data_IF_316449744550
#
_entry.id   IF_316449744550
#
_cell.length_a   1.000
_cell.length_b   1.000
_cell.length_c   1.000
_cell.angle_alpha   90.00
_cell.angle_beta   90.00
_cell.angle_gamma   90.00
#
_symmetry.space_group_name_H-M   'P 1'
#
loop_
_entity.id
_entity.type
_entity.pdbx_description
1 polymer ?
#
# COMPACT_ATOMS: atom_id res chain seq x y z
N UNK A 1 -79.62 5.96 15.91
CA UNK A 1 -79.08 4.70 15.53
C UNK A 1 -78.84 4.76 14.02
N UNK A 2 -76.98 4.76 13.76
CA UNK A 2 -76.93 5.21 12.36
C UNK A 2 -76.59 3.87 11.64
N UNK A 3 -76.96 4.24 10.30
CA UNK A 3 -77.22 3.12 9.55
C UNK A 3 -76.32 2.15 9.24
N UNK A 4 -76.23 0.93 9.24
CA UNK A 4 -75.01 0.59 8.80
C UNK A 4 -74.27 0.39 7.47
N UNK A 5 -74.78 1.01 6.33
CA UNK A 5 -74.17 1.56 5.00
C UNK A 5 -73.50 3.20 5.43
N UNK A 6 -73.64 3.77 6.75
CA UNK A 6 -73.24 5.52 6.54
C UNK A 6 -71.55 4.40 7.76
N UNK A 7 -71.81 3.37 8.11
CA UNK A 7 -70.48 2.86 8.94
C UNK A 7 -69.49 2.18 8.06
N UNK A 8 -70.01 1.49 6.95
CA UNK A 8 -69.51 1.03 6.20
C UNK A 8 -68.56 1.89 5.08
N UNK A 9 -69.35 3.18 4.76
CA UNK A 9 -68.99 4.39 3.64
C UNK A 9 -67.90 5.40 4.39
N UNK A 10 -67.74 5.16 6.22
CA UNK A 10 -66.49 5.56 7.11
C UNK A 10 -65.66 4.97 7.05
N UNK A 11 -65.72 3.40 7.14
CA UNK A 11 -64.65 2.74 7.43
C UNK A 11 -63.69 2.32 5.92
N UNK A 12 -64.64 2.59 4.70
CA UNK A 12 -63.89 2.21 3.93
C UNK A 12 -63.23 3.91 3.46
N UNK A 13 -63.96 4.85 3.75
CA UNK A 13 -63.03 6.53 3.79
C UNK A 13 -61.90 7.02 4.42
N UNK A 14 -61.85 6.00 5.79
CA UNK A 14 -60.54 6.10 6.38
C UNK A 14 -59.36 5.19 6.20
N UNK A 15 -59.78 3.93 5.60
CA UNK A 15 -58.67 2.53 4.73
C UNK A 15 -58.07 3.76 3.71
N UNK A 16 -59.24 4.33 2.57
CA UNK A 16 -58.46 5.38 1.21
C UNK A 16 -57.67 6.30 1.91
N UNK A 17 -58.08 7.18 2.94
CA UNK A 17 -57.22 7.81 4.09
C UNK A 17 -55.35 7.67 4.55
N UNK A 18 -55.70 6.51 5.32
CA UNK A 18 -54.59 5.90 5.45
C UNK A 18 -53.77 5.06 4.38
N UNK A 19 -54.06 4.58 3.23
CA UNK A 19 -53.73 4.38 2.24
C UNK A 19 -53.08 5.70 1.17
N UNK A 20 -53.77 6.39 1.60
CA UNK A 20 -53.07 8.16 0.55
C UNK A 20 -52.14 8.68 1.67
N UNK A 21 -52.20 8.54 2.64
CA UNK A 21 -50.78 8.81 3.67
C UNK A 21 -49.72 7.90 3.76
N UNK A 22 -49.69 6.53 3.60
CA UNK A 22 -48.67 5.64 3.16
C UNK A 22 -47.83 6.06 1.63
N UNK A 23 -48.89 6.30 1.01
CA UNK A 23 -48.02 6.80 -0.63
C UNK A 23 -47.44 8.15 -0.20
N UNK A 24 -48.43 9.01 0.21
CA UNK A 24 -47.03 10.07 0.18
C UNK A 24 -46.47 10.48 1.19
N UNK A 25 -45.98 9.46 2.42
CA UNK A 25 -45.02 9.62 2.69
C UNK A 25 -43.79 8.51 2.57
N UNK A 26 -44.17 7.60 1.71
CA UNK A 26 -43.28 7.01 0.97
C UNK A 26 -42.70 7.46 -0.01
N UNK A 27 -43.64 8.15 -0.72
CA UNK A 27 -43.01 9.39 -1.88
C UNK A 27 -42.19 10.69 -1.56
N UNK A 28 -42.51 10.99 -0.06
CA UNK A 28 -41.63 12.16 0.77
C UNK A 28 -39.96 11.35 1.07
N UNK A 29 -40.23 10.17 1.18
CA UNK A 29 -39.16 9.57 1.84
C UNK A 29 -38.01 8.69 0.35
N UNK A 30 -38.31 8.69 -0.90
CA UNK A 30 -38.10 8.96 -1.98
C UNK A 30 -37.31 10.23 -2.45
N UNK A 31 -37.55 11.06 -1.69
CA UNK A 31 -36.97 12.65 -1.88
C UNK A 31 -35.82 13.01 -1.31
N UNK A 32 -35.56 12.10 -0.36
CA UNK A 32 -34.74 12.08 0.46
C UNK A 32 -33.48 12.00 0.32
N UNK A 33 -33.35 10.96 -0.65
CA UNK A 33 -32.03 10.56 -1.63
C UNK A 33 -31.73 11.51 -2.36
N UNK A 34 -30.52 12.17 -2.08
CA UNK A 34 -30.11 13.46 -3.35
C UNK A 34 -28.55 12.84 -3.05
N UNK A 35 -28.46 12.95 -4.19
CA UNK A 35 -26.85 13.27 -4.62
C UNK A 35 -25.72 14.07 -4.49
N UNK A 36 -26.54 15.56 -4.35
CA UNK A 36 -25.78 16.78 -4.43
C UNK A 36 -24.44 16.79 -4.06
N UNK A 37 -23.65 15.81 -3.14
CA UNK A 37 -22.24 16.20 -2.96
C UNK A 37 -21.62 14.55 -2.82
N UNK A 38 -22.05 13.77 -2.93
CA UNK A 38 -21.65 12.36 -2.99
C UNK A 38 -20.40 11.87 -3.85
N UNK A 39 -20.82 13.00 -5.26
CA UNK A 39 -19.98 12.58 -6.62
C UNK A 39 -19.73 14.30 -6.75
N UNK A 40 -18.45 14.95 -5.95
CA UNK A 40 -18.27 16.16 -6.20
C UNK A 40 -17.40 16.57 -7.57
N UNK A 41 -17.18 17.53 -8.00
CA UNK A 41 -16.18 17.84 -9.23
C UNK A 41 -15.10 18.28 -8.84
N UNK A 42 -14.67 17.29 -7.98
CA UNK A 42 -13.04 17.88 -7.74
C UNK A 42 -12.39 16.43 -7.89
N UNK A 43 -10.89 15.44 -8.14
CA UNK A 43 -10.52 14.72 -8.08
C UNK A 43 -9.77 14.34 -6.73
N UNK A 44 -10.55 12.99 -6.44
CA UNK A 44 -9.89 12.78 -5.20
C UNK A 44 -8.62 11.78 -5.43
N UNK A 45 -7.38 10.97 -4.55
CA UNK A 45 -6.31 10.76 -4.53
C UNK A 45 -5.87 9.56 -5.76
N UNK A 46 -7.11 8.71 -5.84
CA UNK A 46 -6.85 7.42 -6.46
C UNK A 46 -8.55 7.07 -7.59
N UNK A 47 -9.12 8.43 -7.79
CA UNK A 47 -10.48 8.60 -8.48
C UNK A 47 -9.89 8.00 -10.18
N UNK A 48 -10.18 6.98 -10.12
CA UNK A 48 -9.97 6.04 -11.44
C UNK A 48 -10.69 6.48 -12.97
N UNK A 49 -11.50 7.40 -13.02
CA UNK A 49 -12.35 7.74 -14.45
C UNK A 49 -11.93 9.41 -14.35
N UNK A 50 -11.36 9.70 -15.04
CA UNK A 50 -11.81 10.74 -16.03
C UNK A 50 -11.48 10.83 -17.18
N UNK A 51 -12.12 11.91 -18.01
CA UNK A 51 -11.87 11.71 -19.68
C UNK A 51 -11.49 13.00 -20.15
N UNK A 52 -10.67 13.69 -19.43
CA UNK A 52 -9.50 14.56 -19.52
C UNK A 52 -8.10 14.03 -20.04
N UNK A 53 -7.60 12.72 -20.19
CA UNK A 53 -6.39 12.05 -19.95
C UNK A 53 -6.85 11.06 -20.13
N UNK A 54 -5.37 10.64 -21.38
CA UNK A 54 -6.08 9.27 -22.22
C UNK A 54 -5.82 7.87 -21.52
N UNK A 55 -5.35 7.68 -20.14
CA UNK A 55 -4.93 7.12 -18.94
C UNK A 55 -5.90 6.92 -18.01
N UNK A 56 -6.90 7.82 -18.54
CA UNK A 56 -8.06 7.98 -17.43
C UNK A 56 -8.18 8.14 -15.57
N UNK A 57 -6.48 8.36 -15.65
CA UNK A 57 -5.90 8.46 -14.43
C UNK A 57 -5.70 10.30 -14.06
N UNK A 58 -6.67 10.25 -12.92
CA UNK A 58 -6.46 11.77 -12.26
C UNK A 58 -5.42 12.31 -11.86
N UNK A 59 -4.48 11.24 -10.87
CA UNK A 59 -3.46 10.90 -10.69
C UNK A 59 -2.27 11.25 -11.49
N UNK A 60 -1.84 11.93 -12.28
CA UNK A 60 -0.95 12.48 -12.72
C UNK A 60 0.76 11.49 -12.49
N UNK A 61 1.49 10.99 -13.40
CA UNK A 61 2.67 10.56 -13.29
C UNK A 61 3.61 12.10 -12.83
N UNK A 62 4.83 11.97 -12.11
CA UNK A 62 5.94 13.40 -11.92
C UNK A 62 6.62 13.45 -13.27
N UNK A 63 6.64 14.48 -13.53
CA UNK A 63 7.85 14.69 -14.33
C UNK A 63 9.01 14.39 -13.99
N UNK A 64 9.94 13.41 -14.86
CA UNK A 64 11.20 12.95 -14.29
C UNK A 64 12.43 14.35 -13.45
N UNK A 65 13.13 13.64 -12.83
CA UNK A 65 13.58 14.62 -12.35
C UNK A 65 13.90 15.95 -12.06
N UNK A 66 12.36 15.79 -11.41
CA UNK A 66 11.81 17.09 -10.45
C UNK A 66 12.05 16.19 -8.84
N UNK A 67 12.39 17.67 -8.23
CA UNK A 67 12.82 16.93 -6.53
C UNK A 67 11.32 18.21 -5.75
N UNK A 68 10.89 17.37 -5.26
CA UNK A 68 9.66 17.66 -4.33
C UNK A 68 10.22 18.16 -3.06
N UNK A 69 10.06 19.54 -2.48
CA UNK A 69 10.41 19.87 -1.19
C UNK A 69 9.68 18.88 0.15
N UNK A 70 11.26 18.62 0.93
CA UNK A 70 11.06 17.23 1.95
C UNK A 70 11.62 16.14 1.05
N UNK A 71 12.03 16.07 0.00
CA UNK A 71 12.10 15.03 -0.62
C UNK A 71 13.77 15.27 -1.47
N UNK A 72 14.31 15.73 -0.87
CA UNK A 72 15.94 16.08 -1.74
C UNK A 72 16.96 14.49 -2.30
N UNK A 73 16.78 13.98 -1.31
CA UNK A 73 17.22 12.24 -1.35
C UNK A 73 18.87 12.42 -2.75
N UNK A 74 19.36 13.25 -2.08
CA UNK A 74 20.96 13.35 -2.65
C UNK A 74 21.78 12.67 -1.55
N UNK A 75 21.75 12.51 -0.71
CA UNK A 75 22.49 11.96 0.41
C UNK A 75 22.53 10.42 0.49
N UNK A 76 23.95 10.27 1.10
CA UNK A 76 24.20 8.54 1.38
C UNK A 76 22.96 8.16 2.12
N UNK A 77 22.42 8.64 3.43
CA UNK A 77 21.45 7.87 3.84
C UNK A 77 19.87 7.58 2.88
N UNK A 78 19.52 8.55 1.92
CA UNK A 78 18.34 8.35 0.60
C UNK A 78 18.65 7.40 0.11
N UNK A 79 20.15 7.18 -0.35
CA UNK A 79 20.53 6.63 -2.01
C UNK A 79 21.22 4.94 -1.31
N UNK A 80 21.52 4.70 -0.36
CA UNK A 80 22.54 4.27 0.14
C UNK A 80 23.82 3.56 -0.94
N UNK A 81 24.34 5.19 -1.44
CA UNK A 81 25.42 4.93 -1.90
C UNK A 81 26.13 6.35 -1.50
N UNK A 82 27.68 5.82 -1.53
CA UNK A 82 28.84 6.84 -0.92
C UNK A 82 28.11 8.86 -1.31
N UNK A 83 27.83 9.36 -1.11
CA UNK A 83 27.62 11.08 -1.32
C UNK A 83 26.79 10.87 -2.42
N UNK A 84 25.64 9.77 -2.29
CA UNK A 84 24.74 10.23 -3.15
C UNK A 84 24.95 10.25 -4.35
N UNK A 85 25.96 9.45 -5.04
CA UNK A 85 26.50 9.63 -6.52
C UNK A 85 25.75 8.33 -7.22
N UNK A 86 25.02 8.75 -8.15
CA UNK A 86 24.34 7.24 -8.83
C UNK A 86 25.52 6.38 -9.14
N UNK A 87 26.62 6.63 -9.49
CA UNK A 87 27.47 5.65 -10.05
C UNK A 87 28.29 5.91 -8.41
N UNK A 88 28.48 6.29 -7.59
CA UNK A 88 29.38 5.86 -6.43
C UNK A 88 29.22 4.36 -5.86
N UNK A 89 30.06 4.49 -5.09
CA UNK A 89 30.36 3.01 -4.62
C UNK A 89 28.91 2.76 -3.67
N UNK A 90 28.70 1.72 -2.98
CA UNK A 90 27.30 1.21 -2.04
C UNK A 90 28.28 1.48 -0.59
N UNK A 91 27.23 2.25 0.04
CA UNK A 91 27.58 1.97 1.64
C UNK A 91 28.25 0.35 1.93
N UNK A 92 28.73 0.44 2.66
CA UNK A 92 28.94 -1.24 3.49
C UNK A 92 28.19 -1.36 4.95
N UNK A 93 27.92 -0.10 5.68
CA UNK A 93 26.91 -0.14 6.67
C UNK A 93 26.06 0.92 6.64
N UNK A 94 24.88 0.44 7.31
CA UNK A 94 23.72 1.28 7.34
C UNK A 94 24.21 2.68 8.22
N UNK A 95 23.62 3.86 7.47
CA UNK A 95 24.23 4.99 7.81
C UNK A 95 23.15 5.74 9.29
N UNK A 96 22.60 4.88 9.35
CA UNK A 96 21.63 5.39 10.71
C UNK A 96 21.31 4.39 12.02
N UNK A 97 21.19 5.00 12.71
CA UNK A 97 21.22 4.33 14.38
C UNK A 97 20.49 3.05 14.21
N UNK A 98 20.91 1.49 14.16
CA UNK A 98 20.03 0.56 14.63
C UNK A 98 20.01 0.62 16.15
N UNK A 99 18.66 0.95 16.22
CA UNK A 99 18.27 0.69 17.59
C UNK A 99 17.28 -0.56 17.64
N UNK A 100 16.91 -1.46 19.40
CA UNK A 100 16.17 -2.78 19.06
C UNK A 100 14.38 -1.92 18.49
N UNK A 101 13.99 -0.79 18.47
CA UNK A 101 12.73 -0.39 17.86
C UNK A 101 12.93 -0.32 16.54
N UNK A 102 14.06 0.10 15.55
CA UNK A 102 14.16 0.14 14.69
C UNK A 102 14.28 -1.54 14.10
N UNK A 103 15.05 -2.23 14.45
CA UNK A 103 14.93 -3.60 14.38
C UNK A 103 13.85 -4.14 14.28
N UNK A 104 12.79 -4.21 15.14
CA UNK A 104 11.01 -4.73 15.42
C UNK A 104 10.64 -3.99 14.20
N UNK A 105 10.83 -2.87 13.95
CA UNK A 105 10.51 -2.39 12.95
C UNK A 105 10.40 -2.59 11.37
N UNK A 106 11.74 -3.39 11.13
CA UNK A 106 12.51 -3.84 9.97
C UNK A 106 11.51 -4.92 10.43
N UNK A 107 11.43 -6.32 11.29
CA UNK A 107 11.24 -7.64 10.82
C UNK A 107 9.38 -7.42 11.00
N UNK A 108 8.55 -6.55 10.89
CA UNK A 108 7.13 -6.49 10.76
C UNK A 108 7.65 -5.76 9.32
N UNK A 109 8.06 -5.18 8.52
CA UNK A 109 8.38 -3.90 7.04
C UNK A 109 8.72 -5.40 6.49
N UNK A 110 9.63 -6.32 6.47
CA UNK A 110 10.22 -7.54 5.73
C UNK A 110 8.99 -8.61 6.20
N UNK A 111 8.31 -8.42 6.95
CA UNK A 111 7.48 -10.00 6.76
C UNK A 111 6.03 -9.49 6.08
N UNK A 112 5.70 -7.80 5.87
CA UNK A 112 4.89 -7.57 5.12
C UNK A 112 5.48 -7.55 3.71
N UNK A 113 6.70 -7.08 3.38
CA UNK A 113 6.92 -6.65 2.10
C UNK A 113 7.69 -8.08 1.12
N UNK A 114 8.37 -8.75 2.07
CA UNK A 114 9.82 -9.71 1.38
C UNK A 114 9.42 -10.93 1.87
N UNK A 115 9.16 -11.37 3.01
CA UNK A 115 8.78 -12.48 3.15
C UNK A 115 8.00 -13.48 2.63
N UNK A 116 6.96 -12.95 1.97
CA UNK A 116 6.44 -13.64 1.07
C UNK A 116 6.83 -14.32 -0.33
N UNK A 117 7.98 -13.57 -0.90
CA UNK A 117 9.01 -14.30 -1.82
C UNK A 117 9.88 -15.19 -1.38
N UNK A 118 10.63 -14.25 -0.31
CA UNK A 118 12.30 -14.18 0.58
C UNK A 118 12.19 -15.73 1.84
N UNK A 119 10.84 -15.91 2.14
CA UNK A 119 10.96 -16.56 3.32
C UNK A 119 10.34 -16.15 4.68
N UNK A 120 10.22 -16.42 5.43
CA UNK A 120 9.61 -15.92 6.68
C UNK A 120 11.56 -15.57 7.51
N UNK A 121 12.19 -16.52 7.27
CA UNK A 121 13.35 -16.66 7.88
C UNK A 121 14.47 -16.34 6.57
N UNK A 122 14.03 -15.97 5.79
CA UNK A 122 14.88 -15.34 4.44
C UNK A 122 15.61 -16.59 3.52
N UNK A 123 15.48 -17.87 4.17
CA UNK A 123 16.03 -18.72 3.37
C UNK A 123 15.71 -19.09 1.63
N UNK A 124 15.03 -18.08 1.04
CA UNK A 124 14.01 -18.06 0.20
C UNK A 124 13.17 -19.02 -0.57
N UNK A 125 12.87 -19.41 0.20
CA UNK A 125 11.21 -20.40 0.54
C UNK A 125 10.26 -19.56 0.93
N UNK A 126 9.63 -18.79 0.46
CA UNK A 126 8.60 -17.65 0.56
C UNK A 126 7.39 -18.88 -0.25
N UNK A 127 6.30 -18.77 0.46
CA UNK A 127 5.57 -19.05 -1.03
C UNK A 127 4.99 -18.87 -1.99
N UNK A 128 5.54 -17.93 -2.99
CA UNK A 128 5.43 -16.98 -4.09
C UNK A 128 6.85 -17.63 -4.85
N UNK A 129 7.97 -17.24 -3.74
CA UNK A 129 9.03 -17.80 -4.55
C UNK A 129 9.37 -18.77 -4.85
N UNK A 130 8.92 -19.88 -4.57
CA UNK A 130 8.76 -21.22 -4.92
C UNK A 130 7.98 -21.57 -5.96
N UNK A 131 7.72 -20.57 -6.82
CA UNK A 131 6.62 -20.38 -8.06
C UNK A 131 6.92 -19.83 -9.07
N UNK A 132 8.46 -18.88 -8.60
CA UNK A 132 9.33 -17.83 -9.13
C UNK A 132 10.34 -18.50 -10.20
N UNK A 133 10.42 -17.63 -11.43
CA UNK A 133 11.50 -18.19 -12.44
C UNK A 133 12.50 -16.81 -12.86
N UNK A 134 13.59 -16.58 -12.52
CA UNK A 134 14.37 -17.76 -10.98
C UNK A 134 13.70 -17.21 -10.03
N UNK A 135 14.07 -18.29 -8.98
CA UNK A 135 13.93 -18.05 -7.66
C UNK A 135 14.80 -16.90 -6.93
N UNK A 136 14.18 -16.25 -5.84
CA UNK A 136 14.89 -15.73 -4.91
C UNK A 136 16.08 -16.15 -4.21
N UNK A 137 17.04 -15.82 -4.20
CA UNK A 137 18.17 -16.09 -3.45
C UNK A 137 17.93 -16.37 -2.07
N UNK A 138 18.78 -16.93 -1.24
CA UNK A 138 18.49 -17.27 0.19
C UNK A 138 19.78 -16.32 0.26
N UNK A 139 19.20 -15.66 1.62
CA UNK A 139 20.12 -14.60 2.35
C UNK A 139 21.53 -15.23 2.59
N UNK A 140 21.37 -16.34 2.92
CA UNK A 140 22.58 -16.79 3.66
C UNK A 140 23.53 -17.61 2.59
N UNK A 141 23.64 -17.01 1.27
CA UNK A 141 24.81 -17.51 0.33
C UNK A 141 25.70 -16.53 0.33
N UNK A 142 27.03 -17.21 0.27
CA UNK A 142 27.94 -16.34 0.38
C UNK A 142 27.88 -14.51 -0.23
N UNK A 143 27.95 -15.28 -1.19
CA UNK A 143 27.29 -13.72 -2.62
C UNK A 143 26.36 -12.48 -1.68
N UNK A 144 25.76 -12.63 -0.90
CA UNK A 144 24.25 -12.32 -0.13
C UNK A 144 25.24 -11.65 0.74
N UNK A 145 25.90 -12.14 2.29
CA UNK A 145 26.77 -12.16 2.75
C UNK A 145 27.49 -10.88 2.81
N UNK A 146 28.20 -10.98 1.86
CA UNK A 146 29.17 -10.02 1.66
C UNK A 146 28.91 -9.06 0.59
N UNK A 147 27.83 -9.07 -0.02
CA UNK A 147 27.08 -7.56 -0.60
C UNK A 147 26.70 -6.53 0.19
N UNK A 148 27.38 -5.28 -0.36
CA UNK A 148 27.24 -4.00 0.68
C UNK A 148 25.71 -3.46 1.38
N UNK A 149 25.44 -3.09 2.62
CA UNK A 149 24.10 -2.75 2.78
C UNK A 149 23.41 -1.72 1.95
N UNK A 150 24.44 -0.47 1.56
CA UNK A 150 23.31 -0.17 0.39
C UNK A 150 23.08 -0.68 -1.01
N UNK A 151 23.93 -2.06 -1.25
CA UNK A 151 23.58 -2.66 -2.48
C UNK A 151 21.61 -3.11 -2.01
N UNK A 152 21.91 -3.57 -0.83
CA UNK A 152 20.84 -4.25 -0.34
C UNK A 152 19.78 -3.19 -0.41
N UNK A 153 19.47 -1.96 0.09
CA UNK A 153 18.90 -0.77 -0.22
C UNK A 153 18.89 -0.38 -1.48
N UNK A 154 19.26 -0.51 -2.56
CA UNK A 154 19.21 -0.07 -4.01
C UNK A 154 18.08 -1.76 -4.68
N UNK A 155 18.78 -2.62 -4.21
CA UNK A 155 17.98 -3.80 -4.86
C UNK A 155 16.08 -3.51 -4.12
N UNK A 156 15.95 -2.83 -3.24
CA UNK A 156 14.66 -2.57 -2.27
C UNK A 156 13.91 -1.45 -3.08
N UNK A 157 15.02 -0.62 -3.63
CA UNK A 157 14.49 1.15 -4.23
C UNK A 157 14.32 0.34 -5.95
N UNK A 158 14.83 0.25 -6.11
CA UNK A 158 15.25 0.06 -7.62
C UNK A 158 14.84 -1.45 -8.62
N UNK A 159 14.54 -2.31 -7.78
CA UNK A 159 14.39 -3.55 -7.62
C UNK A 159 15.93 -4.03 -8.35
N UNK A 160 16.03 -5.77 -9.20
CA UNK A 160 17.28 -6.26 -9.44
C UNK A 160 16.41 -7.87 -10.29
N UNK A 161 16.80 -7.83 -11.25
CA UNK A 161 16.63 -8.62 -11.89
C UNK A 161 15.45 -8.87 -12.59
N UNK A 162 14.43 -10.44 -12.13
CA UNK A 162 13.22 -10.01 -12.12
C UNK A 162 12.19 -9.48 -10.93
N UNK A 163 13.54 -9.10 -9.66
CA UNK A 163 12.36 -8.32 -8.71
C UNK A 163 11.94 -6.91 -9.14
N UNK A 164 10.68 -6.56 -9.07
CA UNK A 164 10.01 -5.40 -9.10
C UNK A 164 11.00 -4.33 -8.35
N UNK A 165 10.68 -3.27 -8.67
CA UNK A 165 11.24 -2.10 -7.44
C UNK A 165 9.82 -1.81 -6.14
N UNK A 166 10.43 -2.17 -5.19
CA UNK A 166 9.76 -1.69 -4.23
C UNK A 166 9.33 -0.57 -3.23
N UNK A 167 10.59 0.53 -3.87
CA UNK A 167 10.72 1.82 -3.53
C UNK A 167 9.34 3.07 -3.15
N UNK A 168 8.52 2.31 -3.86
CA UNK A 168 7.23 3.09 -4.27
C UNK A 168 5.86 2.31 -2.74
N UNK A 169 6.35 1.01 -2.49
CA UNK A 169 5.83 0.60 -1.30
C UNK A 169 5.92 0.91 0.09
N UNK A 170 7.32 1.13 -0.13
CA UNK A 170 7.72 1.47 1.01
C UNK A 170 8.47 2.77 1.21
N UNK A 171 8.26 3.60 0.76
CA UNK A 171 8.30 5.50 1.21
C UNK A 171 9.05 6.17 1.98
N UNK A 172 9.27 5.13 2.98
CA UNK A 172 9.82 6.20 4.64
C UNK A 172 11.65 5.35 3.86
N UNK A 173 12.45 6.59 4.10
CA UNK A 173 14.11 5.89 3.92
C UNK A 173 14.24 5.36 5.20
N UNK A 174 13.72 5.32 6.09
CA UNK A 174 13.80 4.53 7.76
C UNK A 174 13.25 3.20 7.66
N UNK A 175 12.19 2.84 7.13
CA UNK A 175 11.77 1.62 6.78
C UNK A 175 12.20 0.89 6.35
N UNK A 176 13.21 1.66 5.12
CA UNK A 176 14.33 0.71 4.34
C UNK A 176 15.19 0.18 4.71
N UNK A 177 15.90 1.40 6.00
CA UNK A 177 16.92 0.66 6.33
C UNK A 177 17.06 -0.30 7.58
N UNK A 178 15.61 -0.34 7.87
CA UNK A 178 15.06 -1.03 8.82
C UNK A 178 14.92 -2.27 8.32
N UNK A 179 14.47 -2.97 7.16
CA UNK A 179 14.58 -4.07 6.52
C UNK A 179 16.40 -4.62 6.26
N UNK A 180 16.83 -3.59 5.72
CA UNK A 180 18.22 -3.90 6.09
C UNK A 180 19.01 -4.30 7.03
N UNK A 181 18.61 -3.66 8.32
CA UNK A 181 19.12 -4.13 9.35
C UNK A 181 18.51 -5.67 9.93
N UNK A 182 17.46 -5.66 9.51
CA UNK A 182 16.41 -6.68 9.73
C UNK A 182 17.16 -8.33 9.16
N UNK A 183 17.70 -8.18 7.38
CA UNK A 183 18.08 -8.75 6.91
C UNK A 183 20.03 -9.41 7.34
N UNK A 184 20.52 -8.24 8.19
CA UNK A 184 21.40 -8.65 8.55
C UNK A 184 21.33 -9.05 9.96
N UNK A 185 20.49 -8.84 10.63
CA UNK A 185 19.92 -9.98 11.96
C UNK A 185 19.67 -11.65 11.53
N UNK A 186 19.03 -11.37 10.95
CA UNK A 186 18.71 -13.13 10.01
C UNK A 186 19.84 -13.59 9.68
N UNK A 187 20.89 -13.11 8.99
CA UNK A 187 22.69 -13.26 8.64
C UNK A 187 22.57 -14.23 9.71
N UNK A 188 23.04 -13.36 10.96
CA UNK A 188 23.57 -13.92 11.69
C UNK A 188 22.69 -15.60 12.66
N UNK A 189 21.86 -15.56 12.31
CA UNK A 189 21.23 -16.84 12.52
C UNK A 189 20.99 -17.81 11.88
N UNK A 190 21.52 -18.37 11.13
CA UNK A 190 21.08 -19.30 9.70
C UNK A 190 20.21 -20.39 10.10
N UNK A 191 18.89 -20.52 9.44
CA UNK A 191 18.41 -21.40 9.82
C UNK A 191 18.75 -23.10 9.61
N UNK A 192 18.96 -23.72 10.19
CA UNK A 192 18.90 -25.22 10.17
C UNK A 192 18.65 -25.72 8.74
N UNK A 193 19.71 -26.66 8.21
CA UNK A 193 19.41 -27.17 6.87
C UNK A 193 18.68 -28.15 7.53
N UNK A 194 17.86 -28.43 7.06
CA UNK A 194 16.39 -29.65 6.82
C UNK A 194 16.03 -30.10 5.73
#
# INVERSE_FOLDING_TARGET
>A
MLNERQCRRQSAWFGRILRAGWLIAAALLMTACHLEMYDQAKFNPQQAANDLFADGAAARPLVEHTVARGRLRIDATSTGRVAGDPNGAYLTTIPIQVSPELLARGAERYRIYCAVCHGANGNGRGQVGLLLNPRPPSFYDQRLLEMPDGEYYDVIVNGRGTMYAYGYRIQSISDRWAIVAHIRELQKNPPQQN
#
